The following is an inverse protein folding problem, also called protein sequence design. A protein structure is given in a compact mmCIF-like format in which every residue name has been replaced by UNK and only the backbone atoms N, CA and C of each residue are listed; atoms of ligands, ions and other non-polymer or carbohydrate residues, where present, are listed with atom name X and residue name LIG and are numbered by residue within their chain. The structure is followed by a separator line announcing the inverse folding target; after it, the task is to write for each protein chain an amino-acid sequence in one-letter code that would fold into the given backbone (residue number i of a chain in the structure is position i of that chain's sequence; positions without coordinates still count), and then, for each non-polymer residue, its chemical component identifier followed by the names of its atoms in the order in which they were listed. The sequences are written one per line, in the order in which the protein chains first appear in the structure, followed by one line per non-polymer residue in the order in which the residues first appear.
data_IF_558988504358
#
_entry.id   IF_558988504358
#
_cell.length_a   1.000
_cell.length_b   1.000
_cell.length_c   1.000
_cell.angle_alpha   90.00
_cell.angle_beta   90.00
_cell.angle_gamma   90.00
#
_symmetry.space_group_name_H-M   'P 1'
#
loop_
_entity.id
_entity.type
_entity.pdbx_description
1 polymer ?
#
# COMPACT_ATOMS: atom_id res chain seq x y z
N UNK A 1 -0.02 22.14 19.71
CA UNK A 1 -0.50 21.37 19.13
C UNK A 1 -1.60 20.18 19.05
N UNK A 2 -2.57 20.61 18.65
CA UNK A 2 -3.73 19.88 18.95
C UNK A 2 -3.86 18.00 18.87
N UNK A 3 -3.82 17.48 19.87
CA UNK A 3 -3.93 15.88 20.44
C UNK A 3 -5.05 15.26 19.30
N UNK A 4 -4.24 14.75 18.07
CA UNK A 4 -5.26 14.12 17.11
C UNK A 4 -6.01 12.98 18.03
N UNK A 5 -7.46 13.55 18.31
CA UNK A 5 -8.42 12.23 18.90
C UNK A 5 -8.84 10.74 17.86
N UNK A 6 -8.74 9.59 18.37
CA UNK A 6 -9.00 8.85 17.89
C UNK A 6 -10.34 8.95 17.26
N UNK A 7 -10.54 8.30 16.04
CA UNK A 7 -11.89 8.22 15.35
C UNK A 7 -11.91 7.02 14.57
N UNK A 8 -12.61 5.99 14.66
CA UNK A 8 -12.85 4.46 14.13
C UNK A 8 -13.42 4.83 12.80
N UNK A 9 -13.78 5.79 12.33
CA UNK A 9 -14.11 5.84 11.05
C UNK A 9 -13.28 6.34 10.08
N UNK A 10 -12.10 6.92 10.54
CA UNK A 10 -11.33 7.41 9.55
C UNK A 10 -9.87 6.82 10.03
N UNK A 11 -9.87 6.41 11.34
CA UNK A 11 -8.04 5.62 11.86
C UNK A 11 -7.92 4.09 12.04
N UNK A 12 -6.82 3.78 11.46
CA UNK A 12 -6.52 2.26 11.57
C UNK A 12 -6.41 1.82 13.02
N UNK A 13 -6.87 0.67 13.01
CA UNK A 13 -7.35 -0.03 14.27
C UNK A 13 -7.46 -1.52 14.04
N UNK A 14 -7.35 -2.73 14.88
CA UNK A 14 -7.94 -3.34 15.30
C UNK A 14 -8.86 -4.21 16.18
N UNK A 15 -9.70 -4.52 15.87
CA UNK A 15 -10.96 -5.82 16.66
C UNK A 15 -10.63 -6.64 16.64
N UNK A 16 -11.43 -6.46 17.63
CA UNK A 16 -11.12 -8.15 18.37
C UNK A 16 -12.80 -9.24 18.10
N UNK A 17 -12.84 -9.89 17.84
CA UNK A 17 -13.46 -11.29 17.01
C UNK A 17 -13.95 -11.96 18.06
N UNK A 18 -14.81 -11.89 19.01
CA UNK A 18 -14.53 -13.21 19.93
C UNK A 18 -15.16 -14.84 19.25
N UNK A 19 -16.11 -14.64 18.56
CA UNK A 19 -16.37 -15.86 18.15
C UNK A 19 -15.42 -16.99 17.84
N UNK A 20 -13.81 -16.10 17.01
CA UNK A 20 -12.54 -17.02 16.80
C UNK A 20 -11.72 -16.96 17.27
N UNK A 21 -11.65 -16.07 18.05
CA UNK A 21 -10.44 -15.50 19.27
C UNK A 21 -9.15 -15.00 18.32
N UNK A 22 -9.55 -13.93 17.06
CA UNK A 22 -9.05 -12.99 16.44
C UNK A 22 -8.95 -11.84 16.41
N UNK A 23 -7.86 -10.87 16.13
CA UNK A 23 -7.84 -9.41 15.93
C UNK A 23 -7.56 -9.50 14.31
N UNK A 24 -8.53 -8.54 13.71
CA UNK A 24 -8.84 -8.20 12.71
C UNK A 24 -8.59 -6.91 12.32
N UNK A 25 -7.75 -6.63 11.47
CA UNK A 25 -6.92 -4.94 10.85
C UNK A 25 -8.37 -4.51 10.23
N UNK A 26 -8.78 -3.52 10.43
CA UNK A 26 -9.69 -2.38 9.91
C UNK A 26 -8.98 -1.03 9.91
N UNK A 27 -9.22 -0.69 7.55
CA UNK A 27 -8.26 0.32 7.96
C UNK A 27 -9.62 1.43 7.09
N UNK A 28 -10.54 2.21 7.61
CA UNK A 28 -11.53 2.93 7.18
C UNK A 28 -11.15 3.50 6.08
N UNK A 29 -10.68 4.78 6.23
CA UNK A 29 -9.58 5.42 5.48
C UNK A 29 -9.54 4.73 4.16
N UNK A 30 -9.17 4.02 4.07
CA UNK A 30 -9.31 3.35 2.07
C UNK A 30 -10.35 3.04 1.44
N UNK A 31 -11.26 3.36 2.32
CA UNK A 31 -12.48 3.44 1.61
C UNK A 31 -12.55 4.53 0.70
N UNK A 32 -11.91 6.14 0.85
CA UNK A 32 -11.85 6.94 0.11
C UNK A 32 -11.07 6.61 -0.88
N UNK A 33 -10.32 5.52 -1.11
CA UNK A 33 -9.55 5.25 -2.77
C UNK A 33 -10.00 5.08 -3.66
N UNK A 34 -10.08 5.66 -4.56
CA UNK A 34 -10.50 5.67 -6.34
C UNK A 34 -10.50 4.49 -6.53
N UNK A 35 -11.82 3.48 -6.54
CA UNK A 35 -11.26 2.18 -7.19
C UNK A 35 -11.59 2.09 -8.71
N UNK A 36 -10.56 1.59 -9.35
CA UNK A 36 -10.58 1.77 -10.83
C UNK A 36 -11.12 0.08 -10.81
N UNK A 37 -12.24 -0.10 -11.24
CA UNK A 37 -12.59 -1.64 -11.64
C UNK A 37 -12.14 -2.44 -12.09
N UNK A 38 -11.27 -4.05 -12.07
CA UNK A 38 -10.70 -4.54 -12.05
C UNK A 38 -11.70 -5.17 -13.22
N UNK A 39 -11.57 -4.56 -14.65
CA UNK A 39 -12.44 -5.85 -15.88
C UNK A 39 -11.39 -6.86 -16.05
N UNK A 40 -11.25 -7.97 -15.99
CA UNK A 40 -10.71 -9.03 -16.56
C UNK A 40 -11.17 -9.42 -17.70
N UNK A 41 -10.76 -8.85 -19.06
CA UNK A 41 -10.71 -9.21 -20.31
C UNK A 41 -9.08 -10.25 -20.01
N UNK A 42 -9.12 -11.07 -20.57
CA UNK A 42 -8.03 -11.89 -21.26
C UNK A 42 -8.23 -11.25 -22.32
N UNK A 43 -6.79 -10.22 -22.61
CA UNK A 43 -6.16 -9.85 -23.86
C UNK A 43 -5.30 -10.51 -23.79
N UNK A 44 -4.44 -10.92 -25.41
CA UNK A 44 -3.40 -11.03 -25.55
C UNK A 44 -2.40 -9.51 -26.00
N UNK A 45 -3.49 -8.51 -25.74
CA UNK A 45 -2.74 -6.72 -26.35
C UNK A 45 -1.58 -7.19 -25.73
N UNK A 46 -0.39 -6.92 -25.87
CA UNK A 46 0.82 -5.88 -25.83
C UNK A 46 0.60 -4.98 -25.16
N UNK A 47 1.16 -4.57 -23.51
CA UNK A 47 1.01 -3.30 -23.16
C UNK A 47 2.17 -2.72 -23.48
N UNK A 48 2.01 -1.50 -23.45
CA UNK A 48 3.29 -0.15 -24.08
C UNK A 48 4.15 -0.55 -22.94
N UNK A 49 5.83 -0.23 -23.35
CA UNK A 49 6.58 -0.05 -21.95
C UNK A 49 6.02 1.11 -21.03
N UNK A 50 5.52 1.88 -21.90
CA UNK A 50 4.75 3.31 -21.00
C UNK A 50 3.20 3.62 -21.01
N UNK A 51 2.21 4.17 -20.46
CA UNK A 51 1.29 4.07 -20.04
C UNK A 51 1.42 5.41 -18.98
N UNK A 52 0.43 6.37 -20.06
CA UNK A 52 0.72 7.80 -19.71
C UNK A 52 -0.74 7.86 -18.42
N UNK A 53 -1.37 6.75 -18.59
CA UNK A 53 -2.51 6.80 -17.60
C UNK A 53 -2.05 5.96 -16.67
N UNK A 54 -0.99 5.66 -16.05
CA UNK A 54 -0.78 4.68 -15.09
C UNK A 54 0.16 5.57 -14.09
N UNK A 55 -0.40 5.77 -12.61
CA UNK A 55 0.11 6.26 -11.33
C UNK A 55 1.41 5.89 -11.15
N UNK A 56 1.93 4.79 -11.77
CA UNK A 56 2.99 4.01 -10.95
C UNK A 56 4.27 4.25 -12.47
N UNK A 57 4.21 4.58 -13.71
CA UNK A 57 4.61 4.35 -14.74
C UNK A 57 6.04 5.83 -14.28
N UNK A 58 7.18 5.53 -14.81
CA UNK A 58 7.94 7.00 -14.41
C UNK A 58 7.45 8.24 -15.06
N UNK A 59 8.07 9.21 -14.07
CA UNK A 59 7.74 10.76 -14.70
C UNK A 59 5.98 11.14 -15.04
N UNK A 60 4.86 9.90 -14.55
CA UNK A 60 4.05 10.32 -14.33
C UNK A 60 3.37 10.56 -13.04
N UNK A 61 2.05 11.18 -12.59
CA UNK A 61 1.78 11.80 -11.50
C UNK A 61 1.72 10.89 -10.67
N UNK A 62 1.20 10.27 -9.64
CA UNK A 62 0.43 9.40 -9.22
C UNK A 62 -0.78 9.79 -8.46
N UNK A 63 -1.89 9.41 -7.77
CA UNK A 63 -2.78 9.41 -7.28
C UNK A 63 -3.28 11.00 -6.75
N UNK A 64 -2.06 11.10 -5.54
CA UNK A 64 -1.69 12.59 -4.76
C UNK A 64 -1.65 13.04 -5.54
N UNK A 65 -1.17 13.60 -6.68
CA UNK A 65 -0.70 14.61 -7.71
C UNK A 65 0.88 14.76 -7.79
N UNK A 66 1.11 14.14 -6.72
CA UNK A 66 3.28 13.89 -6.75
C UNK A 66 3.52 13.26 -8.03
N UNK A 67 4.39 13.59 -8.27
CA UNK A 67 5.05 13.22 -10.29
C UNK A 67 6.69 12.24 -9.12
N UNK A 68 6.10 11.24 -9.72
CA UNK A 68 6.92 9.82 -9.98
C UNK A 68 8.30 10.38 -10.83
N UNK A 69 9.87 9.86 -9.74
CA UNK A 69 10.85 9.75 -10.60
C UNK A 69 10.70 9.51 -12.29
N UNK A 70 11.83 10.06 -12.69
CA UNK A 70 12.34 9.09 -13.90
C UNK A 70 13.16 7.76 -13.56
N UNK A 71 12.68 7.12 -12.98
CA UNK A 71 13.21 5.52 -12.62
C UNK A 71 13.83 4.58 -13.41
N UNK A 72 14.94 4.52 -13.16
CA UNK A 72 15.42 2.82 -14.05
C UNK A 72 15.82 1.50 -14.24
N UNK A 73 15.27 1.80 -12.34
CA UNK A 73 15.63 0.46 -11.72
C UNK A 73 14.56 0.38 -11.11
N UNK A 74 14.33 -0.55 -10.33
CA UNK A 74 12.89 -1.07 -8.78
C UNK A 74 12.81 0.57 -8.28
N UNK A 75 11.87 0.49 -8.11
CA UNK A 75 11.69 2.29 -7.38
C UNK A 75 10.34 2.02 -6.04
N UNK A 76 10.96 2.67 -4.92
CA UNK A 76 10.37 2.05 -3.66
C UNK A 76 9.13 3.62 -3.43
N UNK A 77 8.31 3.65 -3.02
CA UNK A 77 7.68 4.92 -1.95
C UNK A 77 6.72 4.81 -1.10
N UNK A 78 6.26 5.52 -0.30
CA UNK A 78 5.39 5.38 0.78
C UNK A 78 4.05 5.24 0.26
N UNK A 79 3.32 4.19 0.49
CA UNK A 79 1.90 4.05 -0.08
C UNK A 79 1.21 5.14 -0.21
N UNK A 80 0.65 5.80 -1.00
CA UNK A 80 -0.32 7.07 -0.89
C UNK A 80 -1.46 6.60 -0.24
N UNK A 81 -2.29 5.40 -0.45
CA UNK A 81 -3.27 4.62 0.67
C UNK A 81 -2.85 3.27 1.40
N UNK A 82 -2.34 3.86 2.43
CA UNK A 82 -1.50 2.68 3.54
C UNK A 82 -2.44 1.78 4.20
N UNK A 83 -2.52 1.03 4.32
CA UNK A 83 -3.10 0.69 5.68
C UNK A 83 -3.01 0.59 6.84
N UNK A 84 -1.96 1.30 6.90
CA UNK A 84 -1.68 1.59 8.45
C UNK A 84 -0.83 2.89 8.56
N UNK A 85 -1.43 4.01 9.08
CA UNK A 85 -0.62 5.48 9.84
C UNK A 85 0.46 5.32 10.43
N UNK A 86 1.39 5.94 10.69
CA UNK A 86 2.10 6.43 11.47
C UNK A 86 1.57 7.35 12.86
N UNK A 87 0.98 7.81 12.72
CA UNK A 87 0.59 8.60 13.74
C UNK A 87 -0.69 8.52 13.87
N UNK A 88 -1.53 7.21 14.13
CA UNK A 88 -2.48 6.66 14.11
C UNK A 88 -2.45 6.93 16.33
N UNK A 89 -3.53 7.65 16.52
CA UNK A 89 -3.63 7.46 17.65
C UNK A 89 -4.55 6.41 18.44
N UNK A 90 -4.16 6.06 19.82
CA UNK A 90 -4.89 5.02 20.53
C UNK A 90 -6.10 4.90 20.70
N UNK A 91 -7.09 3.81 20.28
CA UNK A 91 -8.35 4.06 20.90
C UNK A 91 -9.04 4.07 22.51
N UNK A 92 -9.53 4.63 22.74
CA UNK A 92 -10.01 4.43 24.26
C UNK A 92 -10.44 2.91 24.71
N UNK A 93 -9.81 2.81 26.09
CA UNK A 93 -10.29 1.28 26.47
C UNK A 93 -11.46 0.61 26.47
N UNK A 94 -11.94 0.03 25.74
CA UNK A 94 -13.57 -0.61 26.54
C UNK A 94 -13.08 -1.55 27.69
N UNK A 95 -13.85 -1.76 28.31
CA UNK A 95 -14.24 -2.62 29.31
C UNK A 95 -15.21 -4.07 28.56
N UNK A 96 -15.63 -3.77 27.46
CA UNK A 96 -16.68 -5.01 27.57
C UNK A 96 -16.20 -5.54 26.42
N UNK A 97 -15.78 -7.21 26.89
CA UNK A 97 -14.89 -8.06 26.09
C UNK A 97 -15.50 -8.45 24.78
N UNK A 98 -16.93 -8.09 24.30
CA UNK A 98 -17.38 -7.76 22.88
C UNK A 98 -16.97 -7.13 22.01
N UNK A 99 -16.17 -5.61 22.53
CA UNK A 99 -16.04 -4.72 21.86
C UNK A 99 -14.88 -3.88 22.35
N UNK A 100 -13.64 -4.96 21.72
CA UNK A 100 -12.60 -4.42 21.92
C UNK A 100 -12.02 -3.96 21.09
N UNK A 101 -11.08 -3.16 21.12
CA UNK A 101 -10.22 -2.08 19.34
C UNK A 101 -8.46 -2.02 20.29
N UNK A 102 -7.91 -2.12 19.53
CA UNK A 102 -6.16 -1.95 19.52
C UNK A 102 -5.63 -1.18 18.74
N UNK A 103 -4.79 -0.26 19.07
CA UNK A 103 -3.73 0.56 17.92
C UNK A 103 -3.49 -0.26 16.95
N UNK A 104 -3.67 0.25 15.73
CA UNK A 104 -2.44 -0.06 14.74
C UNK A 104 -1.72 0.88 13.65
N UNK A 105 -0.28 0.69 13.96
CA UNK A 105 0.18 1.98 13.15
C UNK A 105 1.37 1.30 12.43
N UNK A 106 1.70 1.78 11.46
CA UNK A 106 3.01 1.08 10.70
C UNK A 106 3.17 1.68 9.61
N UNK A 107 3.67 1.77 8.59
CA UNK A 107 4.27 1.88 7.41
C UNK A 107 4.08 0.97 6.47
N UNK A 108 3.63 1.61 5.23
CA UNK A 108 3.33 0.48 3.90
C UNK A 108 4.60 1.19 2.69
N UNK A 109 4.64 0.23 1.93
CA UNK A 109 5.50 0.85 0.91
C UNK A 109 5.45 -0.09 -0.54
N UNK A 110 4.98 1.22 -1.53
CA UNK A 110 4.70 0.29 -3.11
C UNK A 110 6.54 -0.04 -3.49
N UNK A 111 6.61 -0.77 -4.17
CA UNK A 111 8.08 -1.23 -4.94
C UNK A 111 7.21 -1.55 -6.38
N UNK A 112 7.50 -0.50 -7.45
CA UNK A 112 8.08 -1.01 -8.45
C UNK A 112 9.22 -1.54 -9.39
N UNK A 113 8.96 -3.01 -9.24
CA UNK A 113 10.11 -3.56 -9.56
C UNK A 113 10.40 -3.38 -11.20
N UNK A 114 9.73 -2.97 -11.91
CA UNK A 114 10.65 -2.22 -13.55
C UNK A 114 9.82 -0.83 -13.72
N UNK A 115 10.77 -0.19 -14.43
CA UNK A 115 9.72 1.09 -14.92
C UNK A 115 9.33 0.71 -16.13
N UNK A 116 9.35 -0.22 -17.05
CA UNK A 116 8.63 -1.27 -18.16
C UNK A 116 7.31 -1.46 -17.48
N UNK A 117 6.31 -0.89 -18.18
CA UNK A 117 4.86 -1.21 -17.63
C UNK A 117 4.48 -2.44 -18.34
N UNK A 118 5.21 -2.83 -19.42
CA UNK A 118 4.80 -4.39 -20.20
C UNK A 118 5.32 -5.46 -19.60
N UNK A 119 6.30 -5.65 -18.71
CA UNK A 119 7.07 -6.40 -18.19
C UNK A 119 5.77 -6.75 -16.66
N UNK A 120 5.49 -8.29 -16.39
CA UNK A 120 5.76 -8.36 -15.45
C UNK A 120 7.05 -9.58 -15.01
N UNK A 121 6.39 -9.66 -13.11
CA UNK A 121 7.50 -10.70 -12.80
C UNK A 121 8.57 -11.69 -13.76
N UNK A 122 7.15 -12.50 -14.18
CA UNK A 122 7.69 -13.75 -14.92
C UNK A 122 8.94 -13.24 -16.26
N UNK A 123 8.19 -12.02 -16.57
CA UNK A 123 9.08 -11.38 -17.62
C UNK A 123 10.54 -11.11 -17.50
N UNK A 124 11.04 -10.62 -16.17
CA UNK A 124 12.17 -9.82 -16.04
C UNK A 124 13.01 -11.12 -16.43
N UNK A 125 14.23 -10.63 -16.55
CA UNK A 125 15.66 -11.55 -16.27
C UNK A 125 15.81 -11.78 -15.26
N UNK A 126 16.86 -12.78 -15.04
CA UNK A 126 17.36 -12.94 -13.78
C UNK A 126 18.59 -12.10 -13.26
N UNK A 127 19.01 -10.89 -13.75
CA UNK A 127 19.63 -9.80 -13.26
C UNK A 127 18.70 -8.90 -12.60
N UNK A 128 17.45 -8.65 -13.09
CA UNK A 128 16.68 -7.61 -13.07
C UNK A 128 15.88 -8.29 -11.33
N UNK A 129 15.30 -9.47 -11.48
CA UNK A 129 14.65 -10.22 -10.23
C UNK A 129 16.09 -10.25 -9.48
N UNK A 130 17.48 -10.08 -9.54
CA UNK A 130 17.99 -9.94 -8.73
C UNK A 130 18.41 -8.70 -7.98
N UNK A 131 17.93 -7.44 -8.87
CA UNK A 131 17.85 -6.28 -8.40
C UNK A 131 16.82 -6.01 -7.40
N UNK A 132 15.35 -6.75 -8.04
CA UNK A 132 14.18 -6.61 -7.36
C UNK A 132 14.15 -7.32 -5.51
N UNK A 133 15.07 -8.30 -5.63
CA UNK A 133 15.26 -9.13 -4.71
C UNK A 133 16.26 -8.25 -3.50
N UNK A 134 17.22 -7.62 -4.28
CA UNK A 134 18.08 -6.58 -3.27
C UNK A 134 17.09 -5.85 -2.56
N UNK A 135 16.17 -5.04 -3.63
CA UNK A 135 15.18 -3.99 -2.60
C UNK A 135 14.33 -4.24 -1.50
N UNK A 136 14.18 -5.60 -1.91
CA UNK A 136 13.33 -6.03 -0.69
C UNK A 136 13.73 -6.57 0.47
N UNK A 137 15.29 -7.06 0.57
CA UNK A 137 15.75 -7.51 1.54
C UNK A 137 16.31 -5.81 2.11
N UNK A 138 16.92 -4.77 1.54
CA UNK A 138 16.58 -3.33 1.73
C UNK A 138 15.70 -2.89 2.50
N UNK A 139 14.42 -3.05 2.20
CA UNK A 139 12.94 -2.98 2.75
C UNK A 139 13.11 -3.38 4.10
N UNK A 140 13.05 -4.77 4.06
CA UNK A 140 12.83 -5.64 5.20
C UNK A 140 13.47 -5.43 6.35
N UNK A 141 15.08 -4.52 6.19
CA UNK A 141 15.82 -3.93 7.12
C UNK A 141 15.96 -2.79 7.38
N UNK A 142 14.86 -1.89 6.92
CA UNK A 142 14.25 -0.62 7.37
C UNK A 142 12.64 -0.65 8.40
N UNK A 143 12.27 -1.31 7.84
CA UNK A 143 10.65 -1.54 8.48
C UNK A 143 10.87 -2.62 9.56
#
# INVERSE_FOLDING_TARGET
MSETVFEPTDHPHRRYNPLIDQWVLVSPHRAKRPWQGQQEKVSEEQKPSHDPNCYLCPRNKRITGEPNPDYHKPYVFKNDFSALLEDTPAPEQSTDPLFQMSQARGESRVICFSPDHSKTLPLLTALEIEEVIKVWQEQLREL
#
